data_IF_442746761808
#
_entry.id   IF_442746761808
#
_cell.length_a   1.000
_cell.length_b   1.000
_cell.length_c   1.000
_cell.angle_alpha   90.00
_cell.angle_beta   90.00
_cell.angle_gamma   90.00
#
_symmetry.space_group_name_H-M   'P 1'
#
loop_
_entity.id
_entity.type
_entity.pdbx_description
1 polymer ?
#
# COMPACT_ATOMS: atom_id res chain seq x y z
N UNK A 1 27.26 -1.05 33.21
CA UNK A 1 26.83 -1.10 31.81
C UNK A 1 26.02 -2.47 31.53
N UNK A 2 25.66 -3.16 32.60
CA UNK A 2 24.82 -4.34 32.65
C UNK A 2 23.55 -4.38 32.40
N UNK A 3 22.89 -2.87 33.18
CA UNK A 3 21.21 -2.88 33.01
C UNK A 3 20.07 -2.67 31.87
N UNK A 4 21.12 -1.67 31.13
CA UNK A 4 20.55 -1.11 30.11
C UNK A 4 20.28 -1.68 28.51
N UNK A 5 20.94 -3.06 28.62
CA UNK A 5 20.94 -4.31 27.38
C UNK A 5 20.02 -4.97 28.35
N UNK A 6 19.68 -5.28 28.95
CA UNK A 6 18.66 -6.43 29.70
C UNK A 6 17.03 -5.67 29.33
N UNK A 7 17.05 -4.56 29.56
CA UNK A 7 15.78 -3.62 29.35
C UNK A 7 15.52 -3.56 27.81
N UNK A 8 16.41 -3.31 26.88
CA UNK A 8 16.42 -3.75 25.69
C UNK A 8 15.28 -4.89 25.56
N UNK A 9 16.11 -5.55 25.52
CA UNK A 9 15.78 -7.11 25.55
C UNK A 9 14.54 -7.40 25.83
N UNK A 10 14.31 -7.47 26.80
CA UNK A 10 12.95 -7.80 27.53
C UNK A 10 11.73 -6.89 26.72
N UNK A 11 11.58 -5.65 26.42
CA UNK A 11 10.74 -5.01 25.29
C UNK A 11 11.05 -5.76 24.23
N UNK A 12 11.99 -6.06 23.55
CA UNK A 12 11.92 -6.79 22.27
C UNK A 12 11.48 -8.09 22.23
N UNK A 13 11.72 -9.02 23.47
CA UNK A 13 10.63 -9.97 24.03
C UNK A 13 8.93 -9.71 23.99
N UNK A 14 8.91 -9.16 24.26
CA UNK A 14 7.69 -8.26 24.91
C UNK A 14 6.60 -7.74 23.13
N UNK A 15 7.64 -7.45 22.58
CA UNK A 15 7.12 -7.02 21.13
C UNK A 15 6.96 -8.13 20.11
N UNK A 16 7.76 -9.40 20.32
CA UNK A 16 7.49 -10.68 19.45
C UNK A 16 6.44 -11.26 20.15
N UNK A 17 6.25 -11.49 21.44
CA UNK A 17 4.97 -12.02 21.90
C UNK A 17 3.60 -11.64 21.12
N UNK A 18 3.70 -10.15 21.55
CA UNK A 18 2.30 -9.78 20.58
C UNK A 18 1.78 -9.87 19.35
N UNK A 19 2.96 -10.27 18.50
CA UNK A 19 2.66 -10.37 17.05
C UNK A 19 1.88 -11.44 16.82
N UNK A 20 1.86 -12.41 17.67
CA UNK A 20 1.85 -14.43 17.69
C UNK A 20 0.14 -14.44 17.87
N UNK A 21 -0.48 -13.59 18.77
CA UNK A 21 -1.51 -13.79 19.76
C UNK A 21 -3.04 -13.54 18.69
N UNK A 22 -3.04 -13.30 17.63
CA UNK A 22 -4.44 -13.00 17.06
C UNK A 22 -4.24 -13.27 15.38
N UNK A 23 -3.96 -13.99 15.28
CA UNK A 23 -3.79 -14.35 13.20
C UNK A 23 -4.77 -13.73 12.96
N UNK A 24 -6.18 -14.07 12.94
CA UNK A 24 -7.23 -13.56 12.13
C UNK A 24 -7.74 -12.69 11.62
N UNK A 25 -7.31 -11.64 12.93
CA UNK A 25 -7.86 -10.01 13.08
C UNK A 25 -6.50 -9.80 12.53
N UNK A 26 -5.20 -9.72 12.89
CA UNK A 26 -4.18 -9.35 12.51
C UNK A 26 -3.95 -9.24 10.90
N UNK A 27 -4.59 -9.92 9.89
CA UNK A 27 -4.46 -9.45 8.71
C UNK A 27 -4.76 -7.79 7.93
N UNK A 28 -6.53 -7.99 8.42
CA UNK A 28 -7.22 -7.00 8.30
C UNK A 28 -6.59 -5.80 8.66
N UNK A 29 -6.02 -5.63 10.06
CA UNK A 29 -5.60 -4.76 10.86
C UNK A 29 -3.85 -3.83 10.22
N UNK A 30 -3.30 -5.13 9.74
CA UNK A 30 -2.57 -5.19 8.84
C UNK A 30 -1.98 -4.35 7.37
N UNK A 31 -3.45 -4.98 7.42
CA UNK A 31 -4.03 -4.54 5.07
C UNK A 31 -3.74 -2.94 5.70
N UNK A 32 -5.03 -2.59 6.57
CA UNK A 32 -4.95 -1.04 6.79
C UNK A 32 -4.12 -0.08 7.65
N UNK A 33 -3.18 -0.81 7.72
CA UNK A 33 -1.84 -0.37 8.52
C UNK A 33 -0.74 -0.26 7.46
N UNK A 34 -0.87 -1.31 6.42
CA UNK A 34 0.18 -1.10 5.01
C UNK A 34 -0.77 0.24 3.89
N UNK A 35 -1.84 0.29 4.06
CA UNK A 35 -2.43 1.13 2.90
C UNK A 35 -2.07 2.70 3.80
N UNK A 36 -2.24 3.07 4.98
CA UNK A 36 -1.94 3.93 5.63
C UNK A 36 -0.38 3.99 5.42
N UNK A 37 0.38 3.44 5.88
CA UNK A 37 2.22 3.63 5.30
C UNK A 37 1.86 4.01 4.08
N UNK A 38 1.69 3.05 3.01
CA UNK A 38 1.71 3.89 1.23
C UNK A 38 1.36 5.08 1.30
N UNK A 39 0.62 5.44 2.01
CA UNK A 39 -0.38 7.24 2.21
C UNK A 39 0.47 8.14 3.08
N UNK A 40 1.33 7.71 4.28
CA UNK A 40 2.01 8.72 4.44
C UNK A 40 3.58 8.85 4.28
N UNK A 41 3.83 7.24 3.64
CA UNK A 41 5.49 7.51 3.66
C UNK A 41 5.93 8.28 3.19
N UNK A 42 5.21 8.68 1.45
CA UNK A 42 5.97 10.13 0.57
C UNK A 42 5.71 11.26 1.12
N UNK A 43 4.71 11.52 2.02
CA UNK A 43 4.43 13.27 2.45
C UNK A 43 5.26 13.32 4.03
N UNK A 44 5.67 12.19 4.71
CA UNK A 44 6.83 12.59 5.78
C UNK A 44 8.27 12.21 4.57
N UNK A 45 8.07 11.55 3.72
CA UNK A 45 9.74 12.05 3.36
C UNK A 45 9.63 13.11 2.80
N UNK A 46 8.82 13.75 1.55
CA UNK A 46 9.02 15.53 1.78
C UNK A 46 9.09 15.94 3.03
N UNK A 47 8.48 15.64 3.60
CA UNK A 47 9.08 16.80 5.19
C UNK A 47 9.59 16.41 5.41
N UNK A 48 10.64 15.82 5.80
CA UNK A 48 12.05 15.05 5.90
C UNK A 48 13.14 15.68 5.14
N UNK A 49 12.64 15.48 4.08
CA UNK A 49 13.69 16.47 3.18
C UNK A 49 13.98 17.88 3.16
N UNK A 50 12.34 18.64 3.75
CA UNK A 50 12.51 20.07 4.05
C UNK A 50 13.08 20.63 5.22
N UNK A 51 12.74 19.48 6.07
CA UNK A 51 13.58 19.67 7.55
C UNK A 51 14.87 19.64 7.65
N UNK A 52 15.60 19.01 7.13
CA UNK A 52 16.79 18.52 6.83
C UNK A 52 17.34 19.75 5.94
N UNK A 53 16.85 20.65 4.79
CA UNK A 53 17.50 21.89 4.83
C UNK A 53 16.95 23.07 5.74
N UNK A 54 16.36 22.65 5.73
CA UNK A 54 15.34 23.48 7.15
C UNK A 54 16.61 23.77 8.51
N UNK A 55 17.39 22.41 8.53
CA UNK A 55 18.00 22.40 9.56
C UNK A 55 19.80 22.73 9.25
N UNK A 56 20.09 22.75 7.85
CA UNK A 56 21.13 22.61 7.81
C UNK A 56 21.16 24.36 7.55
N UNK A 57 20.48 24.85 6.81
CA UNK A 57 20.27 26.24 7.12
C UNK A 57 20.22 27.29 7.92
N UNK A 58 19.64 26.68 9.24
CA UNK A 58 19.60 27.17 10.87
C UNK A 58 21.32 26.86 11.73
N UNK A 59 21.91 26.14 10.85
CA UNK A 59 23.11 25.61 11.67
C UNK A 59 23.69 26.48 10.73
N UNK A 60 23.60 27.82 9.90
CA UNK A 60 24.40 28.70 9.52
C UNK A 60 24.64 30.13 10.04
N UNK A 61 23.33 29.92 10.86
CA UNK A 61 23.02 31.01 11.92
C UNK A 61 23.34 30.75 13.20
N UNK A 62 23.90 29.74 13.49
CA UNK A 62 24.04 29.28 14.95
C UNK A 62 26.13 29.06 15.16
N UNK A 63 26.10 29.72 15.91
CA UNK A 63 27.84 29.83 16.69
C UNK A 63 28.24 28.39 16.15
N UNK A 64 29.36 28.80 16.27
CA UNK A 64 30.94 27.41 15.86
C UNK A 64 30.67 26.19 16.51
N UNK A 65 30.13 26.30 17.33
CA UNK A 65 30.14 24.53 18.12
C UNK A 65 28.60 24.51 18.07
N UNK A 66 27.54 24.74 17.71
CA UNK A 66 26.12 24.46 17.02
C UNK A 66 26.39 24.09 15.88
N UNK A 67 26.84 24.71 14.91
CA UNK A 67 27.59 24.34 13.58
C UNK A 67 27.46 23.14 13.34
N UNK A 68 28.51 22.46 13.79
CA UNK A 68 29.49 21.02 13.89
C UNK A 68 27.89 20.16 14.16
N UNK A 69 26.87 20.37 15.46
CA UNK A 69 26.29 19.68 15.54
C UNK A 69 25.00 19.38 14.59
N UNK A 70 24.92 20.49 14.27
CA UNK A 70 23.48 20.64 13.02
C UNK A 70 23.75 19.87 12.20
N UNK A 71 25.07 19.97 11.47
CA UNK A 71 25.10 19.30 10.21
C UNK A 71 25.62 17.64 10.44
N UNK A 72 25.78 17.12 11.46
CA UNK A 72 25.43 15.64 11.96
C UNK A 72 23.86 15.20 11.59
N UNK A 73 22.86 16.20 11.76
CA UNK A 73 21.79 16.10 12.40
C UNK A 73 20.86 16.00 10.96
N UNK A 74 21.67 16.74 10.05
CA UNK A 74 21.04 17.23 8.68
C UNK A 74 21.49 16.39 7.96
N UNK A 75 22.46 15.51 8.04
CA UNK A 75 23.13 15.05 7.20
C UNK A 75 22.31 12.83 7.20
N UNK A 76 21.98 12.89 8.48
CA UNK A 76 21.27 11.49 9.11
C UNK A 76 19.47 11.75 8.95
N UNK A 77 19.07 12.65 8.85
CA UNK A 77 18.00 13.17 8.10
C UNK A 77 17.51 12.38 7.00
N UNK A 78 18.95 13.40 5.82
CA UNK A 78 19.22 13.43 4.19
C UNK A 78 19.05 11.99 4.08
N UNK A 79 19.89 11.36 5.09
CA UNK A 79 20.29 9.70 4.43
C UNK A 79 18.95 8.91 4.82
N UNK A 80 18.58 9.13 5.96
CA UNK A 80 17.33 8.25 6.64
C UNK A 80 16.02 8.26 5.32
N UNK A 81 16.00 9.95 4.86
CA UNK A 81 14.64 10.22 3.44
C UNK A 81 15.51 9.20 2.47
N UNK A 82 16.58 9.20 2.19
CA UNK A 82 17.68 8.43 0.90
C UNK A 82 17.04 7.21 1.16
N UNK A 83 17.51 6.85 1.94
CA UNK A 83 17.09 5.29 2.37
C UNK A 83 15.68 4.41 2.06
N UNK A 84 14.84 5.71 2.93
CA UNK A 84 13.50 5.60 2.82
C UNK A 84 12.81 5.36 1.65
N UNK A 85 13.30 5.82 0.45
CA UNK A 85 12.68 6.33 -1.10
C UNK A 85 13.25 4.98 -1.60
N UNK A 86 14.40 4.71 -0.97
CA UNK A 86 15.43 4.01 -1.62
C UNK A 86 14.24 2.08 -1.38
N UNK A 87 13.79 1.84 -0.27
CA UNK A 87 13.19 0.47 0.43
C UNK A 87 12.00 1.00 -0.46
N UNK A 88 11.22 2.11 -0.62
CA UNK A 88 9.93 1.89 -1.01
C UNK A 88 9.90 1.28 -2.30
N UNK A 89 10.86 2.00 -3.32
CA UNK A 89 10.66 1.20 -4.53
C UNK A 89 11.40 -0.02 -4.68
N UNK A 90 12.89 -0.53 -4.10
CA UNK A 90 13.09 -1.56 -4.21
C UNK A 90 12.51 -2.72 -3.56
N UNK A 91 11.87 -2.76 -2.40
CA UNK A 91 10.90 -3.22 -1.43
C UNK A 91 10.07 -4.45 -2.14
N UNK A 92 9.45 -4.00 -2.75
CA UNK A 92 8.17 -4.49 -3.80
C UNK A 92 8.82 -5.24 -4.89
N UNK A 93 9.94 -4.97 -5.43
CA UNK A 93 11.10 -5.49 -6.71
C UNK A 93 11.43 -6.68 -6.20
N UNK A 94 12.26 -6.52 -4.65
CA UNK A 94 12.75 -8.08 -4.34
C UNK A 94 11.73 -8.90 -3.76
N UNK A 95 10.86 -8.68 -3.01
CA UNK A 95 9.79 -9.66 -3.43
C UNK A 95 8.95 -10.02 -3.91
N UNK A 96 8.78 -9.56 -5.09
CA UNK A 96 8.15 -10.40 -6.55
C UNK A 96 8.95 -11.10 -6.65
N UNK A 97 10.72 -10.73 -6.74
CA UNK A 97 11.63 -11.74 -6.72
C UNK A 97 11.74 -12.61 -6.20
N UNK A 98 11.36 -12.98 -4.50
CA UNK A 98 11.43 -13.91 -3.51
C UNK A 98 10.56 -14.73 -3.58
N UNK A 99 9.00 -14.76 -4.03
CA UNK A 99 7.78 -14.89 -3.64
C UNK A 99 6.85 -15.37 -4.73
N UNK A 100 7.51 -14.72 -6.28
CA UNK A 100 6.55 -15.07 -7.05
C UNK A 100 5.41 -14.04 -7.22
N UNK A 101 4.93 -13.81 -8.15
CA UNK A 101 3.74 -12.72 -8.96
C UNK A 101 2.69 -12.27 -8.01
N UNK A 102 2.28 -12.93 -6.83
CA UNK A 102 1.53 -12.80 -5.81
C UNK A 102 1.43 -12.12 -4.44
N UNK A 103 2.75 -11.69 -4.94
CA UNK A 103 3.23 -10.70 -3.44
C UNK A 103 2.39 -9.41 -3.54
N UNK A 104 1.97 -8.88 -4.68
CA UNK A 104 0.62 -7.06 -5.03
C UNK A 104 -0.17 -7.40 -4.06
N UNK A 105 -0.57 -8.08 -3.97
CA UNK A 105 -1.85 -8.79 -2.90
C UNK A 105 -1.85 -8.08 -1.42
N UNK A 106 -0.22 -8.28 -0.92
CA UNK A 106 -0.31 -8.07 0.38
C UNK A 106 -0.58 -6.55 0.96
N UNK A 107 -0.93 -5.73 0.45
CA UNK A 107 -1.23 -4.52 0.47
C UNK A 107 -2.52 -4.01 0.70
N UNK A 108 -3.10 -4.66 -0.71
CA UNK A 108 -4.14 -4.34 -1.39
C UNK A 108 -5.41 -5.47 -1.41
N UNK A 109 -5.56 -6.15 -0.24
CA UNK A 109 -6.66 -7.41 0.38
C UNK A 109 -7.24 -6.78 1.29
N UNK A 110 -7.95 -6.97 1.41
CA UNK A 110 -9.60 -6.90 2.97
C UNK A 110 -9.82 -5.87 3.39
N UNK A 111 -9.70 -4.77 3.21
CA UNK A 111 -10.75 -3.61 4.04
C UNK A 111 -12.23 -3.81 3.49
N UNK A 112 -12.57 -4.86 4.73
CA UNK A 112 -13.80 -5.30 4.53
C UNK A 112 -14.90 -4.19 4.13
N UNK A 113 -16.11 -4.53 3.54
CA UNK A 113 -17.84 -4.10 3.33
C UNK A 113 -17.51 -2.38 2.83
N UNK A 114 -16.55 -1.95 2.05
CA UNK A 114 -17.20 -1.20 0.85
C UNK A 114 -16.30 -1.40 -0.59
N UNK A 115 -17.58 -2.03 -1.16
CA UNK A 115 -17.01 -2.31 -2.63
C UNK A 115 -15.97 -1.39 -3.42
N UNK A 116 -14.76 -1.35 -3.22
CA UNK A 116 -14.08 -0.72 -4.52
C UNK A 116 -14.38 -0.66 -5.75
N UNK A 117 -15.56 0.23 -5.49
CA UNK A 117 -15.92 0.94 -6.93
C UNK A 117 -14.76 1.51 -7.37
N UNK A 118 -13.63 0.28 -8.10
CA UNK A 118 -12.59 0.78 -9.05
C UNK A 118 -13.24 1.48 -10.01
N UNK A 119 -13.50 2.85 -9.80
CA UNK A 119 -13.55 3.78 -10.62
C UNK A 119 -12.46 3.58 -11.76
N UNK A 120 -12.96 2.83 -12.86
CA UNK A 120 -11.75 2.41 -14.37
C UNK A 120 -11.74 3.91 -14.55
N UNK A 121 -10.68 4.63 -14.62
CA UNK A 121 -10.50 6.04 -14.96
C UNK A 121 -11.00 5.87 -16.66
N UNK A 122 -12.13 6.10 -17.28
CA UNK A 122 -11.87 6.32 -18.79
C UNK A 122 -10.83 6.09 -19.69
N UNK A 123 -9.31 6.89 -18.87
CA UNK A 123 -8.12 6.96 -19.48
C UNK A 123 -7.15 5.79 -19.43
N UNK A 124 -7.44 4.51 -18.34
CA UNK A 124 -6.61 3.22 -18.37
C UNK A 124 -7.45 2.39 -17.93
N UNK A 125 -7.52 1.62 -18.51
CA UNK A 125 -8.78 0.31 -17.51
C UNK A 125 -7.82 -0.77 -17.09
N UNK A 126 -6.61 -0.72 -17.97
CA UNK A 126 -5.46 -1.93 -17.98
C UNK A 126 -5.02 -1.63 -16.41
N UNK A 127 -4.78 -0.92 -15.66
CA UNK A 127 -3.63 -0.19 -14.63
C UNK A 127 -4.43 -0.52 -13.12
N UNK A 128 -5.59 -0.41 -13.41
CA UNK A 128 -6.58 -0.96 -12.07
C UNK A 128 -7.21 -2.14 -12.04
N UNK A 129 -7.63 -2.81 -12.74
CA UNK A 129 -8.50 -4.20 -12.64
C UNK A 129 -7.23 -5.23 -14.25
N UNK A 130 -7.34 -6.57 -13.09
CA UNK A 130 -6.20 -7.34 -13.97
C UNK A 130 -6.55 -7.57 -14.89
N UNK A 131 -7.91 -6.93 -15.10
CA UNK A 131 -8.99 -8.01 -16.46
C UNK A 131 -9.53 -7.73 -17.13
N UNK A 132 -10.50 -6.88 -16.49
CA UNK A 132 -11.54 -6.61 -17.22
C UNK A 132 -12.79 -5.10 -16.09
N UNK A 133 -13.01 -4.05 -16.85
CA UNK A 133 -13.84 -2.79 -16.37
C UNK A 133 -14.78 -3.44 -17.05
N UNK A 134 -15.84 -3.20 -16.32
CA UNK A 134 -17.23 -3.05 -16.40
C UNK A 134 -17.88 -2.21 -15.86
N UNK A 135 -18.76 -1.06 -17.22
CA UNK A 135 -19.43 0.29 -16.65
C UNK A 135 -20.92 0.33 -16.37
N UNK A 136 -21.53 0.50 -15.67
CA UNK A 136 -22.68 0.49 -15.16
C UNK A 136 -22.92 2.02 -14.41
N UNK A 137 -24.34 2.88 -15.24
CA UNK A 137 -24.85 3.90 -14.73
C UNK A 137 -23.94 5.07 -14.07
N UNK A 138 -22.57 4.92 -14.19
CA UNK A 138 -21.70 5.98 -13.38
C UNK A 138 -20.63 5.35 -12.26
N UNK A 139 -21.05 4.02 -12.53
CA UNK A 139 -20.30 3.19 -11.37
C UNK A 139 -19.13 1.73 -12.49
N UNK A 140 -17.92 1.39 -11.65
CA UNK A 140 -17.19 0.84 -12.64
C UNK A 140 -16.99 0.03 -11.60
N UNK A 141 -16.75 -1.41 -12.19
CA UNK A 141 -16.35 -2.63 -11.27
C UNK A 141 -15.45 -3.58 -12.15
N UNK A 142 -14.32 -4.16 -11.16
CA UNK A 142 -13.35 -4.42 -12.04
C UNK A 142 -14.26 -6.50 -12.11
N UNK A 143 -14.27 -7.10 -13.20
CA UNK A 143 -13.93 -8.72 -13.31
C UNK A 143 -12.85 -8.93 -12.88
N UNK A 144 -12.77 -10.39 -12.10
CA UNK A 144 -12.10 -11.27 -12.15
C UNK A 144 -11.01 -11.80 -13.63
N UNK A 145 -10.13 -12.83 -13.73
CA UNK A 145 -9.73 -13.93 -14.77
C UNK A 145 -10.88 -14.86 -14.91
N UNK A 146 -10.94 -14.82 -15.93
CA UNK A 146 -12.20 -15.87 -16.30
C UNK A 146 -13.33 -15.51 -16.65
N UNK A 147 -13.74 -13.73 -15.98
CA UNK A 147 -15.28 -13.43 -16.30
C UNK A 147 -15.37 -12.62 -17.73
N UNK A 148 -16.82 -12.49 -17.85
CA UNK A 148 -16.65 -11.22 -18.95
C UNK A 148 -17.74 -10.41 -18.34
N UNK A 149 -17.84 -9.22 -19.12
CA UNK A 149 -19.26 -8.23 -18.68
C UNK A 149 -20.12 -8.44 -19.78
N UNK A 150 -21.16 -9.00 -19.14
CA UNK A 150 -22.54 -9.14 -19.47
C UNK A 150 -23.85 -8.05 -19.14
N UNK A 151 -24.29 -7.44 -20.46
CA UNK A 151 -25.59 -6.51 -19.96
C UNK A 151 -25.24 -5.30 -20.54
N UNK A 152 -25.42 -4.05 -21.09
CA UNK A 152 -25.82 -3.01 -21.10
C UNK A 152 -26.05 -1.97 -20.06
N UNK A 153 -25.24 -0.78 -20.08
CA UNK A 153 -25.48 0.13 -19.04
C UNK A 153 -27.20 0.46 -19.01
N UNK A 154 -28.28 0.38 -17.44
CA UNK A 154 -27.31 0.54 -16.21
C UNK A 154 -27.13 -0.90 -15.91
N UNK A 155 -27.66 -1.79 -16.43
CA UNK A 155 -27.70 -3.31 -15.72
C UNK A 155 -26.55 -4.41 -16.38
N UNK A 156 -25.69 -4.23 -16.04
CA UNK A 156 -24.42 -5.04 -16.27
C UNK A 156 -23.81 -5.77 -15.51
N UNK A 157 -23.05 -7.01 -15.59
CA UNK A 157 -22.85 -7.98 -14.68
C UNK A 157 -21.31 -8.78 -15.03
N UNK A 158 -20.54 -9.14 -14.16
CA UNK A 158 -19.53 -10.23 -14.01
C UNK A 158 -19.80 -11.78 -13.83
N UNK A 159 -19.98 -12.22 -15.56
CA UNK A 159 -20.53 -13.66 -15.67
C UNK A 159 -19.10 -14.33 -16.09
N UNK A 160 -19.11 -15.33 -15.41
CA UNK A 160 -18.02 -16.68 -16.15
C UNK A 160 -17.71 -16.76 -17.24
N UNK A 161 -16.62 -16.87 -17.77
CA UNK A 161 -16.28 -17.26 -19.40
C UNK A 161 -17.35 -18.60 -19.78
N UNK A 162 -17.68 -19.50 -18.96
CA UNK A 162 -18.59 -21.00 -19.35
C UNK A 162 -19.90 -20.20 -19.37
N UNK A 163 -20.37 -19.29 -19.20
CA UNK A 163 -21.49 -18.88 -19.14
C UNK A 163 -21.45 -17.60 -20.76
N UNK A 164 -23.04 -17.71 -21.29
CA UNK A 164 -23.38 -17.29 -21.81
C UNK A 164 -23.78 -16.08 -21.94
N UNK A 165 -23.60 -14.62 -22.12
CA UNK A 165 -24.79 -13.67 -21.88
C UNK A 165 -25.97 -13.87 -22.39
N UNK A 166 -26.91 -14.28 -21.97
CA UNK A 166 -28.49 -14.32 -21.99
C UNK A 166 -28.96 -12.84 -21.88
N UNK A 167 -30.19 -12.53 -22.78
CA UNK A 167 -30.58 -11.43 -23.25
C UNK A 167 -32.32 -11.23 -22.41
N UNK A 168 -31.74 -11.88 -21.23
CA UNK A 168 -33.35 -12.13 -20.45
C UNK A 168 -32.93 -12.23 -18.84
N UNK A 169 -34.00 -11.81 -17.50
CA UNK A 169 -33.74 -11.12 -17.01
C UNK A 169 -32.61 -11.59 -15.62
N UNK A 170 -31.83 -12.87 -16.18
CA UNK A 170 -31.37 -13.32 -15.09
C UNK A 170 -29.90 -13.59 -16.16
N UNK A 171 -28.69 -12.64 -15.71
CA UNK A 171 -27.90 -12.34 -16.69
C UNK A 171 -26.66 -13.22 -16.68
N UNK A 172 -26.11 -14.20 -15.79
CA UNK A 172 -25.49 -15.73 -15.90
C UNK A 172 -26.67 -16.49 -16.04
N UNK A 173 -27.00 -17.59 -16.76
CA UNK A 173 -28.00 -18.33 -16.95
C UNK A 173 -26.37 -19.12 -17.37
N UNK A 174 -26.52 -20.39 -17.16
CA UNK A 174 -26.08 -21.60 -18.36
C UNK A 174 -27.00 -21.94 -19.47
N UNK A 175 -26.53 -22.52 -20.36
CA UNK A 175 -26.76 -23.27 -21.72
C UNK A 175 -27.76 -24.45 -21.07
#
# INVERSE_FOLDING_TARGET
>A
MKGKQAMAFSIFLLLISISFAQMSNISAALASLCDFFVTLLPILSMLVIVAGGAIYAGGQLMGAETRARANVWATSLLMGALIGILISVLGPFVMQTMYGGTWTTACQGSGGGGGQTSNCPAANPQIYCATTCCHYGGTAACCTSGQKCCGSAPNAWCCSQSLSCGTYAYPCGGV
#
